data_IF_367621017578
#
_entry.id   IF_367621017578
#
_cell.length_a   1.000
_cell.length_b   1.000
_cell.length_c   1.000
_cell.angle_alpha   90.00
_cell.angle_beta   90.00
_cell.angle_gamma   90.00
#
_symmetry.space_group_name_H-M   'P 1'
#
loop_
_entity.id
_entity.type
_entity.pdbx_description
1 polymer ?
#
# COMPACT_ATOMS: atom_id res chain seq x y z
N UNK A 1 -9.83 3.17 -3.35
CA UNK A 1 -8.36 3.58 -3.74
C UNK A 1 -7.72 2.20 -4.43
N UNK A 2 -6.82 2.97 -4.69
CA UNK A 2 -5.67 1.73 -5.31
C UNK A 2 -4.28 2.02 -4.15
N UNK A 3 -3.80 0.98 -3.52
CA UNK A 3 -2.86 0.60 -2.98
C UNK A 3 -1.72 -0.54 -3.38
N UNK A 4 -0.62 -0.04 -4.05
CA UNK A 4 0.36 -0.82 -4.65
C UNK A 4 1.60 -0.76 -3.84
N UNK A 5 1.68 -2.39 -3.95
CA UNK A 5 2.95 -2.88 -2.62
C UNK A 5 4.08 -3.27 -3.62
N UNK A 6 5.05 -3.38 -3.68
CA UNK A 6 6.07 -4.14 -4.01
C UNK A 6 7.51 -4.82 -2.61
N UNK A 7 7.11 -5.48 -3.43
CA UNK A 7 8.11 -7.00 -2.64
C UNK A 7 9.53 -7.38 -3.32
N UNK A 8 10.80 -7.21 -2.69
CA UNK A 8 11.92 -7.57 -3.15
C UNK A 8 11.59 -9.09 -3.82
N UNK A 9 12.24 -8.92 -5.16
CA UNK A 9 11.86 -10.23 -5.87
C UNK A 9 10.22 -10.46 -6.61
N UNK A 10 9.63 -9.53 -6.25
CA UNK A 10 8.13 -9.84 -6.68
C UNK A 10 7.98 -8.86 -7.59
N UNK A 11 6.97 -9.27 -8.79
CA UNK A 11 6.51 -7.94 -9.22
C UNK A 11 5.75 -7.18 -8.54
N UNK A 12 5.22 -5.74 -8.72
CA UNK A 12 4.38 -5.55 -8.09
C UNK A 12 3.30 -5.70 -8.04
N UNK A 13 2.72 -5.34 -7.10
CA UNK A 13 0.97 -5.55 -7.39
C UNK A 13 0.27 -4.26 -6.70
N UNK A 14 -1.05 -4.45 -7.26
CA UNK A 14 -1.93 -3.41 -7.11
C UNK A 14 -3.72 -4.37 -6.40
N UNK A 15 -3.76 -3.36 -5.30
CA UNK A 15 -5.22 -3.96 -4.48
C UNK A 15 -6.08 -2.58 -4.63
N UNK A 16 -7.43 -3.13 -4.75
CA UNK A 16 -8.36 -2.03 -5.03
C UNK A 16 -9.02 -2.36 -3.34
N UNK A 17 -8.57 -0.72 -2.51
CA UNK A 17 -9.31 -0.89 -1.16
C UNK A 17 -10.17 -0.43 -1.31
N UNK A 18 -11.29 -1.00 -1.02
CA UNK A 18 -12.82 -0.82 -0.76
C UNK A 18 -14.14 -1.72 -0.62
N UNK A 19 -15.25 -1.40 -0.65
CA UNK A 19 -16.22 -2.86 -0.12
C UNK A 19 -16.99 -3.06 -1.21
N UNK A 20 -16.79 -2.87 -2.34
CA UNK A 20 -17.53 -4.13 -3.53
C UNK A 20 -16.72 -5.14 -3.73
N UNK A 21 -17.17 -5.79 -3.09
CA UNK A 21 -16.59 -7.58 -2.97
C UNK A 21 -16.78 -7.94 -4.54
N UNK A 22 -18.07 -7.88 -4.85
CA UNK A 22 -18.40 -8.26 -6.15
C UNK A 22 -17.43 -8.00 -7.05
N UNK A 23 -17.14 -6.60 -7.02
CA UNK A 23 -16.28 -5.96 -8.00
C UNK A 23 -14.43 -6.31 -8.10
N UNK A 24 -14.15 -7.22 -6.90
CA UNK A 24 -12.95 -7.64 -6.66
C UNK A 24 -12.40 -6.99 -5.70
N UNK A 25 -13.19 -5.87 -4.89
CA UNK A 25 -12.53 -4.89 -3.90
C UNK A 25 -12.17 -6.26 -2.44
N UNK A 26 -11.32 -5.00 -1.84
CA UNK A 26 -11.40 -5.71 -0.58
C UNK A 26 -11.02 -4.57 0.42
N UNK A 27 -11.75 -4.74 1.47
CA UNK A 27 -12.13 -3.67 2.90
C UNK A 27 -10.59 -3.79 3.62
N UNK A 28 -9.74 -4.22 3.49
CA UNK A 28 -8.48 -4.65 4.32
C UNK A 28 -7.29 -5.02 3.00
N UNK A 29 -6.30 -4.78 3.59
CA UNK A 29 -4.81 -5.17 2.79
C UNK A 29 -4.01 -5.44 3.87
N UNK A 30 -2.75 -6.56 3.69
CA UNK A 30 -1.68 -6.58 4.51
C UNK A 30 -0.52 -6.13 3.50
N UNK A 31 0.21 -4.82 4.13
CA UNK A 31 1.41 -4.98 3.25
C UNK A 31 2.72 -5.26 4.18
N UNK A 32 3.26 -6.16 3.69
CA UNK A 32 4.54 -7.18 4.37
C UNK A 32 5.55 -6.42 4.81
N UNK A 33 6.31 -6.13 5.79
CA UNK A 33 7.59 -5.75 6.27
C UNK A 33 8.60 -5.76 5.00
N UNK A 34 8.69 -4.34 5.13
CA UNK A 34 10.38 -4.12 4.42
C UNK A 34 9.55 -3.72 2.37
N UNK A 35 7.93 -3.96 2.71
CA UNK A 35 8.09 -3.83 1.37
C UNK A 35 7.67 -2.33 0.66
N UNK A 36 7.49 -1.93 -0.50
CA UNK A 36 7.29 -0.55 -0.93
C UNK A 36 5.91 -0.56 -0.95
N UNK A 37 5.59 0.55 -0.36
CA UNK A 37 4.13 0.98 -0.91
C UNK A 37 3.80 2.17 -1.06
N UNK A 38 3.03 2.52 -1.86
CA UNK A 38 2.17 3.48 -2.14
C UNK A 38 0.42 3.81 -2.55
N UNK A 39 0.05 5.05 -2.15
CA UNK A 39 -1.89 4.56 -2.63
C UNK A 39 -2.55 5.93 -3.35
N UNK A 40 -3.39 5.50 -3.52
CA UNK A 40 -3.76 6.93 -4.31
C UNK A 40 -5.41 6.63 -4.39
N UNK A 41 -5.92 7.94 -4.21
CA UNK A 41 -7.64 7.76 -4.19
C UNK A 41 -8.40 7.33 -5.40
N UNK A 42 -9.36 6.82 -5.82
CA UNK A 42 -10.24 6.54 -7.18
C UNK A 42 -11.05 7.02 -7.29
N UNK A 43 -11.38 8.21 -6.09
CA UNK A 43 -12.40 9.28 -5.80
C UNK A 43 -12.04 10.56 -5.59
N UNK A 44 -13.05 11.51 -4.85
CA UNK A 44 -12.72 12.12 -4.54
C UNK A 44 -11.75 12.49 -3.34
N UNK A 45 -12.37 11.20 -2.29
CA UNK A 45 -11.04 11.14 -1.15
C UNK A 45 -11.09 9.55 -0.91
N UNK A 46 -10.67 9.57 -0.05
CA UNK A 46 -10.41 8.20 0.76
C UNK A 46 -10.11 8.03 2.37
N UNK A 47 -11.09 7.80 3.23
CA UNK A 47 -10.42 7.61 4.51
C UNK A 47 -9.99 5.98 4.99
N UNK A 48 -8.96 6.26 5.68
CA UNK A 48 -8.26 4.60 5.90
C UNK A 48 -8.12 4.70 7.66
N UNK A 49 -7.74 3.32 7.92
CA UNK A 49 -6.88 3.21 8.98
C UNK A 49 -6.22 2.32 8.83
N UNK A 50 -4.34 2.75 9.60
CA UNK A 50 -3.41 2.10 9.05
C UNK A 50 -3.16 1.06 10.65
N UNK A 51 -2.62 0.03 10.75
CA UNK A 51 -2.21 -0.40 11.74
C UNK A 51 -1.01 -1.34 11.62
N UNK A 52 -0.29 -0.88 12.54
CA UNK A 52 1.12 -1.43 12.44
C UNK A 52 1.80 -2.01 13.61
N UNK A 53 2.44 -3.65 12.93
CA UNK A 53 2.81 -4.28 14.26
C UNK A 53 4.08 -5.10 13.43
N UNK A 54 5.33 -4.70 14.80
CA UNK A 54 5.60 -4.10 15.56
C UNK A 54 5.00 -2.32 15.50
N UNK A 55 5.23 -1.97 16.71
CA UNK A 55 4.75 -0.41 16.67
C UNK A 55 5.06 0.68 15.66
N UNK A 56 4.71 1.86 14.76
CA UNK A 56 5.55 2.41 14.36
C UNK A 56 6.98 3.20 14.93
N UNK A 57 7.95 3.29 14.37
CA UNK A 57 9.17 4.33 15.07
C UNK A 57 9.64 4.97 13.54
N UNK A 58 9.71 5.81 13.59
CA UNK A 58 10.44 6.64 12.02
C UNK A 58 12.04 6.00 12.06
N UNK A 59 12.39 5.61 13.09
CA UNK A 59 13.91 4.55 12.88
C UNK A 59 14.08 3.69 11.49
N UNK A 60 12.48 3.39 11.90
CA UNK A 60 12.25 2.31 11.24
C UNK A 60 11.74 2.79 9.25
N UNK A 61 11.18 4.31 9.32
CA UNK A 61 10.60 4.76 8.40
C UNK A 61 11.51 4.93 7.29
N UNK A 62 11.51 4.71 6.05
CA UNK A 62 12.14 4.86 4.89
C UNK A 62 11.14 5.82 3.78
N UNK A 63 11.51 6.85 2.80
CA UNK A 63 10.74 7.37 2.24
C UNK A 63 11.42 7.81 0.92
N UNK A 64 10.92 7.07 0.05
CA UNK A 64 11.79 7.26 -1.48
C UNK A 64 12.14 8.61 -1.86
N UNK A 65 13.03 8.69 -2.44
CA UNK A 65 13.06 10.29 -3.20
C UNK A 65 12.14 10.54 -4.35
N UNK A 66 11.58 12.01 -4.89
CA UNK A 66 10.90 11.94 -5.74
C UNK A 66 11.13 11.69 -6.89
N UNK A 67 10.07 11.21 -7.70
CA UNK A 67 10.41 10.11 -9.29
C UNK A 67 11.12 8.58 -9.27
N UNK A 68 11.11 8.09 -8.08
CA UNK A 68 11.55 6.88 -7.95
C UNK A 68 9.99 5.96 -8.10
N UNK A 69 10.53 5.09 -8.57
CA UNK A 69 9.23 3.63 -8.53
C UNK A 69 10.01 2.20 -8.41
N UNK A 70 9.63 1.46 -7.46
CA UNK A 70 10.23 0.22 -7.48
C UNK A 70 10.41 -0.64 -8.69
N UNK A 71 11.44 -1.47 -8.60
CA UNK A 71 11.59 -2.06 -10.19
C UNK A 71 10.71 -3.65 -9.42
N UNK A 72 10.01 -4.33 -10.39
CA UNK A 72 9.85 -5.65 -10.37
C UNK A 72 11.23 -6.45 -10.43
#
# INVERSE_FOLDING_TARGET
MTLRIAEDGREPQAIRLGSDLLAGERPQAVVPAHAWQSAESTGDWTLVGCSVAPGFEFSGFELAPPGWTPRG
#
